data_IF_923962314177
#
_entry.id   IF_923962314177
#
_cell.length_a   1.000
_cell.length_b   1.000
_cell.length_c   1.000
_cell.angle_alpha   90.00
_cell.angle_beta   90.00
_cell.angle_gamma   90.00
#
_symmetry.space_group_name_H-M   'P 1'
#
loop_
_entity.id
_entity.type
_entity.pdbx_description
1 polymer ?
#
# COMPACT_ATOMS: atom_id res chain seq x y z
N UNK A 1 -11.34 1.44 -19.98
CA UNK A 1 -10.34 0.84 -20.44
C UNK A 1 -9.18 1.66 -19.61
N UNK A 2 -8.67 0.45 -18.82
CA UNK A 2 -7.30 0.56 -17.64
C UNK A 2 -6.25 1.70 -18.19
N UNK A 3 -6.25 2.95 -18.76
CA UNK A 3 -4.94 3.54 -18.73
C UNK A 3 -4.09 4.18 -17.88
N UNK A 4 -3.42 4.13 -18.15
CA UNK A 4 -1.72 3.56 -16.97
C UNK A 4 -2.15 5.78 -16.59
N UNK A 5 -2.67 5.80 -15.47
CA UNK A 5 -2.73 7.26 -15.10
C UNK A 5 -1.58 7.78 -14.55
N UNK A 6 -0.90 7.25 -14.32
CA UNK A 6 1.06 7.58 -13.43
C UNK A 6 1.67 8.50 -14.83
N UNK A 7 1.23 7.70 -16.15
CA UNK A 7 2.27 8.29 -17.19
C UNK A 7 1.85 10.01 -17.01
N UNK A 8 0.70 10.30 -16.99
CA UNK A 8 -0.01 11.56 -16.99
C UNK A 8 1.19 12.45 -15.74
N UNK A 9 1.06 11.99 -14.62
CA UNK A 9 1.82 12.72 -13.95
C UNK A 9 3.99 12.51 -14.13
N UNK A 10 4.24 11.29 -14.98
CA UNK A 10 5.92 11.42 -15.78
C UNK A 10 5.67 12.21 -16.52
N UNK A 11 4.64 12.51 -17.55
CA UNK A 11 5.00 13.41 -18.60
C UNK A 11 5.39 14.94 -18.11
N UNK A 12 4.32 15.06 -17.42
CA UNK A 12 4.82 16.72 -16.40
C UNK A 12 5.79 17.07 -15.39
N UNK A 13 6.35 16.10 -15.48
CA UNK A 13 8.01 16.18 -15.27
C UNK A 13 9.10 16.31 -16.56
N UNK A 14 8.44 15.59 -17.10
CA UNK A 14 9.44 15.99 -18.97
C UNK A 14 10.05 17.35 -19.15
N UNK A 15 11.41 16.68 -19.28
CA UNK A 15 12.86 18.12 -19.26
C UNK A 15 12.99 18.49 -18.30
N UNK A 16 12.45 18.44 -16.89
CA UNK A 16 13.63 18.47 -15.43
C UNK A 16 14.85 17.64 -15.20
N UNK A 17 15.63 18.23 -15.15
CA UNK A 17 17.12 18.12 -15.21
C UNK A 17 18.00 18.25 -14.19
N UNK A 18 18.98 17.84 -13.29
CA UNK A 18 19.92 18.09 -12.55
C UNK A 18 20.10 19.95 -12.70
N UNK A 19 20.58 21.01 -12.12
CA UNK A 19 21.11 22.07 -11.85
C UNK A 19 22.58 22.06 -11.28
N UNK A 20 23.46 22.34 -12.15
CA UNK A 20 25.08 22.43 -11.94
C UNK A 20 25.00 23.26 -10.89
N UNK A 21 25.86 22.81 -9.68
CA UNK A 21 26.33 23.60 -8.35
C UNK A 21 25.52 23.11 -7.11
N UNK A 22 25.77 24.09 -6.49
CA UNK A 22 25.41 24.17 -4.90
C UNK A 22 23.80 23.71 -4.16
N UNK A 23 22.87 24.03 -5.27
CA UNK A 23 21.38 24.21 -5.81
C UNK A 23 20.45 23.25 -6.49
N UNK A 24 20.14 22.22 -5.30
CA UNK A 24 19.44 21.09 -5.99
C UNK A 24 18.19 21.46 -7.10
N UNK A 25 17.68 20.86 -7.34
CA UNK A 25 16.26 21.16 -8.65
C UNK A 25 15.12 20.52 -7.68
N UNK A 26 14.26 21.49 -7.13
CA UNK A 26 13.37 21.61 -6.05
C UNK A 26 12.72 20.80 -6.96
N UNK A 27 12.23 20.28 -7.97
CA UNK A 27 11.06 19.43 -8.46
C UNK A 27 11.93 18.02 -8.34
N UNK A 28 12.85 17.79 -8.47
CA UNK A 28 13.64 16.68 -8.45
C UNK A 28 13.80 16.31 -6.77
N UNK A 29 14.03 17.35 -5.75
CA UNK A 29 13.80 16.69 -4.56
C UNK A 29 12.86 16.68 -3.89
N UNK A 30 11.90 17.00 -4.79
CA UNK A 30 10.27 16.61 -4.20
C UNK A 30 9.68 15.33 -4.36
N UNK A 31 10.30 15.04 -5.75
CA UNK A 31 10.04 13.21 -6.26
C UNK A 31 10.77 13.08 -5.12
N UNK A 32 11.93 13.05 -4.41
CA UNK A 32 11.68 12.11 -3.30
C UNK A 32 10.82 12.35 -2.13
N UNK A 33 10.71 13.13 -1.95
CA UNK A 33 9.30 13.40 -0.89
C UNK A 33 8.86 12.39 -0.87
N UNK A 34 8.04 12.63 -2.36
CA UNK A 34 6.68 12.20 -2.80
C UNK A 34 6.46 10.17 -2.74
N UNK A 35 8.23 9.62 -2.98
CA UNK A 35 8.55 8.35 -3.56
C UNK A 35 8.71 7.77 -1.92
N UNK A 36 8.37 8.65 -0.57
CA UNK A 36 8.71 8.43 0.41
C UNK A 36 10.15 8.69 1.31
N UNK A 37 11.00 9.56 0.73
CA UNK A 37 12.35 10.33 1.28
C UNK A 37 12.22 11.31 1.37
N UNK A 38 11.77 11.97 2.54
CA UNK A 38 11.63 13.48 2.56
C UNK A 38 12.75 13.81 3.32
N UNK A 39 14.00 13.07 3.31
CA UNK A 39 15.31 13.55 3.90
C UNK A 39 15.91 13.62 3.26
N UNK A 40 16.06 13.43 1.92
CA UNK A 40 17.00 13.78 0.74
C UNK A 40 16.58 14.92 0.08
N UNK A 41 18.30 15.83 0.12
CA UNK A 41 17.78 17.23 0.18
C UNK A 41 18.92 17.43 -1.19
N UNK A 42 19.39 16.60 -1.45
CA UNK A 42 20.44 16.68 -2.90
C UNK A 42 19.93 15.80 -4.13
N UNK A 43 20.19 16.64 -5.28
CA UNK A 43 19.76 15.58 -6.87
C UNK A 43 20.69 14.67 -6.86
N UNK A 44 21.72 14.23 -6.48
CA UNK A 44 22.91 14.04 -6.81
C UNK A 44 22.84 12.05 -6.58
N UNK A 45 22.10 12.24 -5.92
CA UNK A 45 21.68 10.37 -5.34
C UNK A 45 20.71 9.72 -6.83
N UNK A 46 21.00 8.83 -7.19
CA UNK A 46 20.41 8.44 -8.56
C UNK A 46 18.78 8.54 -8.19
N UNK A 47 18.26 8.71 -9.05
CA UNK A 47 17.09 9.00 -8.65
C UNK A 47 16.10 8.86 -9.55
N UNK A 48 16.04 7.88 -10.63
CA UNK A 48 15.43 7.08 -11.20
C UNK A 48 14.05 6.44 -10.76
N UNK A 49 14.36 5.62 -9.95
CA UNK A 49 13.40 5.38 -8.73
C UNK A 49 12.81 6.15 -7.92
N UNK A 50 13.09 6.96 -7.65
CA UNK A 50 12.33 8.29 -6.91
C UNK A 50 11.59 8.84 -7.75
N UNK A 51 11.96 8.94 -9.30
CA UNK A 51 11.28 9.91 -10.31
C UNK A 51 9.85 8.31 -10.46
N UNK A 52 10.07 7.25 -10.76
CA UNK A 52 8.55 6.52 -10.90
C UNK A 52 7.88 6.09 -9.89
N UNK A 53 8.57 6.14 -8.34
CA UNK A 53 8.18 6.17 -7.24
C UNK A 53 7.19 6.94 -7.07
N UNK A 54 7.38 8.63 -7.05
CA UNK A 54 7.20 9.76 -7.43
C UNK A 54 6.14 9.59 -8.19
N UNK A 55 5.77 9.40 -9.12
CA UNK A 55 4.40 9.25 -10.28
C UNK A 55 3.37 8.20 -10.00
N UNK A 56 3.99 6.77 -9.41
CA UNK A 56 2.85 6.30 -9.13
C UNK A 56 2.22 6.53 -8.04
N UNK A 57 2.63 7.14 -6.61
CA UNK A 57 1.64 7.49 -5.62
C UNK A 57 1.26 8.98 -6.05
N UNK A 58 1.37 9.78 -6.45
CA UNK A 58 0.69 10.69 -7.18
C UNK A 58 -0.32 10.13 -7.84
N UNK A 59 -0.56 8.97 -8.70
CA UNK A 59 -1.15 8.23 -9.45
C UNK A 59 -2.49 7.83 -8.71
N UNK A 60 -2.33 7.73 -7.30
CA UNK A 60 -2.96 6.83 -6.24
C UNK A 60 -2.42 5.54 -6.63
N UNK A 61 -1.15 4.72 -6.90
CA UNK A 61 -0.73 3.70 -6.83
C UNK A 61 0.75 3.51 -5.97
N UNK A 62 0.28 2.92 -5.12
CA UNK A 62 1.69 2.29 -4.30
C UNK A 62 3.16 1.83 -5.06
N UNK A 63 3.99 2.57 -4.45
CA UNK A 63 4.97 2.40 -5.34
C UNK A 63 5.85 1.30 -4.85
N UNK A 64 7.21 0.81 -4.60
CA UNK A 64 8.08 0.04 -3.85
C UNK A 64 8.77 1.16 -2.85
N UNK A 65 8.41 2.48 -2.51
CA UNK A 65 8.98 3.22 -2.01
C UNK A 65 10.63 3.44 -1.37
N UNK A 66 11.35 2.51 -2.52
CA UNK A 66 12.91 2.72 -2.42
C UNK A 66 13.42 3.57 -3.55
N UNK A 67 14.96 3.88 -3.52
CA UNK A 67 15.66 4.15 -4.34
C UNK A 67 16.29 3.32 -5.33
N UNK A 68 16.15 2.18 -5.02
CA UNK A 68 16.57 1.17 -5.87
C UNK A 68 15.89 0.43 -6.92
N UNK A 69 16.62 0.55 -8.30
CA UNK A 69 16.07 0.29 -9.51
C UNK A 69 15.23 -0.94 -9.38
N UNK A 70 16.12 -1.86 -8.96
CA UNK A 70 15.82 -3.31 -8.42
C UNK A 70 14.21 -3.68 -8.31
N UNK A 71 14.19 -3.32 -7.12
CA UNK A 71 13.49 -3.19 -5.89
C UNK A 71 11.62 -3.51 -6.64
N UNK A 72 11.54 -3.06 -8.09
CA UNK A 72 11.01 -3.59 -8.81
C UNK A 72 10.16 -4.64 -9.35
N UNK A 73 11.28 -5.44 -9.42
CA UNK A 73 11.54 -7.03 -9.35
C UNK A 73 10.51 -7.80 -8.76
N UNK A 74 10.06 -7.53 -7.62
CA UNK A 74 8.99 -7.88 -6.78
C UNK A 74 7.76 -7.24 -6.59
N UNK A 75 7.27 -5.87 -7.64
CA UNK A 75 6.40 -5.10 -7.29
C UNK A 75 5.49 -5.34 -8.53
N UNK A 76 4.20 -5.87 -7.87
CA UNK A 76 2.93 -6.36 -8.86
C UNK A 76 3.08 -7.23 -9.11
N UNK A 77 2.28 -7.20 -10.69
CA UNK A 77 2.33 -8.45 -11.29
C UNK A 77 3.21 -8.29 -12.65
N UNK A 78 4.00 -9.47 -12.40
CA UNK A 78 5.16 -9.75 -14.09
C UNK A 78 3.77 -9.66 -15.30
N UNK A 79 4.30 -9.47 -16.13
CA UNK A 79 3.37 -8.86 -17.60
C UNK A 79 4.82 -9.76 -18.77
N UNK A 80 3.83 -10.62 -19.35
CA UNK A 80 4.19 -11.96 -20.30
C UNK A 80 4.17 -10.65 -21.34
N UNK A 81 3.74 -9.71 -22.03
CA UNK A 81 3.57 -8.87 -23.33
C UNK A 81 3.62 -7.20 -22.71
N UNK A 82 4.29 -7.00 -23.69
CA UNK A 82 4.77 -5.10 -23.18
C UNK A 82 3.35 -4.43 -23.29
N UNK A 83 3.52 -3.49 -22.10
CA UNK A 83 2.30 -2.95 -22.25
C UNK A 83 2.84 -1.10 -22.31
N UNK A 84 1.77 -0.41 -23.51
CA UNK A 84 1.93 1.35 -22.57
C UNK A 84 2.17 1.54 -21.13
N UNK A 85 3.00 2.37 -20.45
CA UNK A 85 3.04 2.55 -19.05
C UNK A 85 3.53 0.99 -18.03
N UNK A 86 3.94 0.42 -18.94
CA UNK A 86 4.49 -0.40 -17.61
C UNK A 86 5.77 -0.36 -16.92
N UNK A 87 5.71 -0.41 -15.60
CA UNK A 87 7.60 -0.03 -15.24
C UNK A 87 8.24 -1.14 -15.92
N UNK A 88 9.32 -0.85 -16.63
CA UNK A 88 10.46 -1.50 -16.65
C UNK A 88 11.54 -1.86 -16.27
N UNK A 89 11.81 -2.84 -15.87
CA UNK A 89 13.37 -2.81 -15.47
C UNK A 89 14.67 -3.48 -15.47
N UNK A 90 15.74 -2.19 -15.78
CA UNK A 90 16.72 -2.94 -16.35
C UNK A 90 18.04 -3.10 -15.68
N UNK A 91 19.07 -3.70 -16.47
CA UNK A 91 20.40 -4.27 -15.77
C UNK A 91 21.04 -2.89 -15.68
N UNK A 92 22.39 -2.39 -14.88
CA UNK A 92 22.99 -1.42 -14.97
C UNK A 92 24.17 -2.14 -14.62
N UNK A 93 25.01 -2.89 -15.60
CA UNK A 93 26.62 -3.77 -15.65
C UNK A 93 26.05 -4.68 -15.22
N UNK A 94 27.63 -5.56 -14.45
CA UNK A 94 27.47 -7.05 -14.16
C UNK A 94 26.54 -7.06 -12.51
N UNK A 95 26.81 -6.02 -11.95
CA UNK A 95 26.64 -5.92 -10.64
C UNK A 95 24.85 -6.01 -10.57
N UNK A 96 24.06 -7.16 -9.92
CA UNK A 96 22.55 -7.37 -9.79
C UNK A 96 21.94 -6.26 -8.51
N UNK A 97 22.45 -5.51 -7.95
CA UNK A 97 22.16 -4.63 -6.83
C UNK A 97 22.17 -2.87 -7.88
N UNK A 98 22.46 -3.18 -8.96
CA UNK A 98 22.58 -1.84 -9.78
C UNK A 98 21.15 -2.24 -11.05
N UNK A 99 20.40 -1.19 -11.44
CA UNK A 99 19.88 -1.11 -12.22
C UNK A 99 19.07 0.17 -12.37
N UNK A 100 18.15 0.37 -13.48
CA UNK A 100 17.53 1.63 -14.20
C UNK A 100 16.01 0.83 -14.01
N UNK A 101 15.08 2.07 -14.10
CA UNK A 101 13.62 1.45 -14.46
C UNK A 101 12.96 2.54 -14.93
N UNK A 102 11.82 2.98 -15.50
CA UNK A 102 11.15 3.79 -16.41
C UNK A 102 9.80 3.08 -16.65
N UNK A 103 9.33 3.78 -17.36
CA UNK A 103 7.86 3.70 -17.86
C UNK A 103 7.81 3.48 -19.32
N UNK A 104 7.02 2.11 -19.59
CA UNK A 104 7.58 1.68 -21.43
C UNK A 104 6.33 2.59 -22.05
N UNK A 105 7.14 2.72 -23.80
CA UNK A 105 6.03 3.67 -24.07
C UNK A 105 6.18 3.00 -25.65
N UNK A 106 7.00 2.05 -25.83
CA UNK A 106 7.01 1.20 -26.79
C UNK A 106 8.25 0.39 -27.26
N UNK A 107 8.20 -0.50 -28.24
CA UNK A 107 9.65 -0.84 -28.57
C UNK A 107 10.26 -0.66 -30.04
N UNK A 108 11.05 -0.79 -30.80
CA UNK A 108 11.89 -1.68 -31.92
C UNK A 108 12.30 -2.84 -31.87
N UNK A 109 12.87 -3.44 -32.59
CA UNK A 109 13.35 -4.84 -32.85
C UNK A 109 14.05 -5.10 -31.96
N UNK A 110 15.03 -4.33 -31.36
CA UNK A 110 16.47 -4.46 -30.74
C UNK A 110 16.34 -3.38 -29.72
N UNK A 111 15.86 -2.35 -29.28
CA UNK A 111 15.40 -1.49 -28.05
C UNK A 111 13.80 -0.92 -27.72
N UNK A 112 14.00 -1.03 -26.62
CA UNK A 112 12.89 -0.32 -25.85
C UNK A 112 12.93 1.01 -25.85
N UNK A 113 11.60 1.95 -25.85
CA UNK A 113 11.41 3.04 -25.29
C UNK A 113 10.90 3.52 -24.46
N UNK A 114 12.22 3.96 -23.59
CA UNK A 114 11.53 4.28 -22.01
C UNK A 114 11.39 5.96 -21.51
N UNK A 115 10.48 6.28 -21.17
CA UNK A 115 10.06 7.52 -19.95
C UNK A 115 10.57 6.76 -18.69
N UNK A 116 11.81 7.60 -18.55
CA UNK A 116 12.15 7.56 -17.34
C UNK A 116 12.96 9.23 -16.91
N UNK A 117 13.19 8.81 -15.16
CA UNK A 117 14.18 9.73 -15.01
C UNK A 117 15.80 9.72 -14.55
N UNK A 118 16.63 10.66 -14.19
CA UNK A 118 17.95 10.73 -14.20
C UNK A 118 18.49 9.80 -15.41
N UNK A 119 17.91 9.96 -16.48
CA UNK A 119 18.45 9.53 -17.95
C UNK A 119 19.33 10.56 -18.62
N UNK A 120 20.48 10.61 -18.25
CA UNK A 120 21.88 12.08 -18.54
C UNK A 120 21.16 12.78 -17.94
N UNK A 121 20.78 12.43 -16.11
CA UNK A 121 20.61 13.53 -15.33
C UNK A 121 19.51 14.19 -15.29
N UNK A 122 18.48 13.96 -16.55
CA UNK A 122 17.38 14.38 -16.85
C UNK A 122 16.25 13.17 -16.70
N UNK A 123 14.94 14.29 -16.97
CA UNK A 123 13.72 12.85 -17.31
C UNK A 123 13.25 13.32 -18.36
N UNK A 124 13.53 11.88 -19.37
CA UNK A 124 13.57 12.23 -20.92
C UNK A 124 12.77 10.99 -21.36
N UNK A 125 12.90 10.92 -22.52
CA UNK A 125 12.74 9.47 -23.80
C UNK A 125 13.88 9.12 -24.16
N UNK A 126 14.18 7.59 -23.78
CA UNK A 126 15.45 7.32 -24.31
C UNK A 126 15.02 5.48 -24.60
N UNK A 127 16.32 5.45 -25.28
CA UNK A 127 16.08 4.03 -25.96
C UNK A 127 16.71 2.55 -25.04
N UNK A 128 16.86 1.88 -24.91
CA UNK A 128 17.51 0.60 -23.71
C UNK A 128 17.35 -0.52 -24.36
N UNK A 129 18.94 -1.25 -24.77
CA UNK A 129 18.95 -2.30 -25.80
C UNK A 129 17.93 -3.18 -24.91
N UNK A 130 17.09 -4.17 -25.65
CA UNK A 130 16.06 -4.97 -25.06
C UNK A 130 16.90 -6.47 -23.84
N UNK A 131 18.29 -6.35 -24.46
CA UNK A 131 19.48 -7.54 -23.70
C UNK A 131 19.16 -6.87 -22.19
N UNK A 132 19.25 -5.78 -21.59
CA UNK A 132 19.26 -5.07 -20.60
C UNK A 132 17.98 -5.22 -19.82
N UNK A 133 16.83 -5.52 -20.25
CA UNK A 133 15.22 -5.66 -19.34
C UNK A 133 15.65 -7.00 -18.91
N UNK A 134 14.79 -7.09 -17.89
CA UNK A 134 14.76 -8.08 -16.74
C UNK A 134 13.35 -8.39 -16.75
N UNK A 135 12.24 -7.52 -16.52
CA UNK A 135 11.22 -7.72 -16.37
C UNK A 135 10.21 -6.11 -16.45
N UNK A 136 8.94 -6.78 -17.08
CA UNK A 136 7.86 -5.57 -16.93
C UNK A 136 6.72 -6.26 -16.20
N UNK A 137 6.11 -4.92 -15.41
CA UNK A 137 5.72 -4.91 -13.97
C UNK A 137 4.71 -3.99 -14.37
N UNK A 138 3.27 -4.52 -13.99
CA UNK A 138 1.81 -3.78 -13.59
C UNK A 138 1.67 -3.77 -12.53
N UNK A 139 0.65 -2.49 -11.95
CA UNK A 139 0.16 -3.17 -10.65
C UNK A 139 -0.78 -3.93 -10.78
N UNK A 140 -1.08 -4.68 -9.54
CA UNK A 140 -1.99 -6.20 -9.38
C UNK A 140 -2.91 -5.50 -9.11
N UNK A 141 -3.58 -5.13 -10.63
CA UNK A 141 -5.48 -4.47 -10.29
C UNK A 141 -6.54 -5.71 -9.95
N UNK A 142 -6.33 -6.53 -10.07
CA UNK A 142 -7.30 -7.45 -9.58
C UNK A 142 -7.29 -8.03 -8.53
N UNK A 143 -6.63 -8.25 -7.26
CA UNK A 143 -6.77 -7.98 -5.92
C UNK A 143 -7.12 -7.40 -5.38
N UNK A 144 -7.09 -6.09 -5.44
CA UNK A 144 -7.47 -4.85 -4.53
C UNK A 144 -8.93 -4.46 -5.10
N UNK A 145 -8.77 -4.02 -6.07
CA UNK A 145 -10.30 -4.07 -6.60
C UNK A 145 -11.45 -4.92 -6.45
N UNK A 146 -11.23 -6.34 -6.72
CA UNK A 146 -11.74 -7.40 -6.40
C UNK A 146 -12.72 -7.67 -4.76
N UNK A 147 -11.23 -7.30 -4.11
CA UNK A 147 -11.52 -7.54 -2.69
C UNK A 147 -12.45 -6.09 -1.95
N UNK A 148 -12.20 -4.87 -2.54
CA UNK A 148 -12.77 -3.89 -2.24
C UNK A 148 -14.40 -4.15 -2.83
N UNK A 149 -14.69 -4.82 -4.37
CA UNK A 149 -16.01 -4.89 -4.10
C UNK A 149 -16.64 -6.17 -3.29
N UNK A 150 -15.93 -7.01 -3.51
CA UNK A 150 -16.35 -8.24 -2.09
C UNK A 150 -17.00 -7.50 -1.00
N UNK A 151 -15.96 -6.94 -0.61
CA UNK A 151 -16.35 -6.05 0.68
C UNK A 151 -17.20 -5.00 0.53
N UNK A 152 -17.34 -4.31 -0.15
CA UNK A 152 -18.65 -3.32 -0.47
C UNK A 152 -20.01 -3.93 -0.51
N UNK A 153 -20.30 -4.95 -1.31
CA UNK A 153 -21.29 -6.12 -1.45
C UNK A 153 -21.85 -6.44 -0.07
N UNK A 154 -20.67 -7.07 0.85
CA UNK A 154 -20.85 -7.49 2.27
C UNK A 154 -21.64 -6.30 2.77
N UNK A 155 -20.73 -5.42 3.02
CA UNK A 155 -20.87 -3.68 3.82
C UNK A 155 -22.46 -3.48 3.16
N UNK A 156 -23.03 -3.40 2.18
CA UNK A 156 -24.11 -3.22 1.18
C UNK A 156 -25.13 -4.25 1.78
N UNK A 157 -25.16 -5.62 1.72
CA UNK A 157 -26.04 -6.56 2.19
C UNK A 157 -26.42 -6.46 3.52
N UNK A 158 -25.12 -5.73 4.62
CA UNK A 158 -25.57 -5.58 5.75
C UNK A 158 -26.30 -4.56 6.07
N UNK A 159 -26.16 -3.08 5.26
CA UNK A 159 -26.67 -2.40 5.66
C UNK A 159 -28.03 -2.01 4.93
N UNK A 160 -28.33 -2.78 3.88
CA UNK A 160 -30.33 -3.04 3.00
C UNK A 160 -30.93 -4.04 3.92
N UNK A 161 -30.48 -4.85 5.20
CA UNK A 161 -30.86 -5.55 5.84
C UNK A 161 -31.40 -4.97 7.00
N UNK A 162 -30.72 -3.75 7.34
CA UNK A 162 -30.93 -2.76 8.25
C UNK A 162 -31.81 -1.91 8.01
N UNK A 163 -32.30 -1.18 6.73
CA UNK A 163 -32.74 0.02 6.21
C UNK A 163 -34.31 -0.79 6.20
N UNK A 164 -34.40 -2.10 6.03
CA UNK A 164 -36.07 -2.82 5.60
C UNK A 164 -36.37 -2.15 4.03
N UNK A 165 -37.92 -2.02 3.75
CA UNK A 165 -38.65 -2.10 2.81
C UNK A 165 -38.93 -0.74 2.48
N UNK A 166 -39.99 -0.72 1.60
CA UNK A 166 -40.77 0.62 1.18
C UNK A 166 -41.41 1.07 2.73
N UNK A 167 -41.06 2.63 2.67
CA UNK A 167 -42.14 3.23 3.64
C UNK A 167 -42.38 4.40 3.25
N UNK A 168 -44.16 4.97 3.56
CA UNK A 168 -44.67 6.39 2.92
C UNK A 168 -45.25 6.77 4.16
N UNK A 169 -44.86 7.16 5.14
CA UNK A 169 -44.95 7.81 5.90
C UNK A 169 -45.45 9.45 5.97
N UNK A 170 -46.44 9.72 6.42
CA UNK A 170 -47.25 11.07 5.98
C UNK A 170 -46.56 12.12 6.60
N UNK A 171 -46.07 11.52 7.80
CA UNK A 171 -45.13 12.65 8.71
C UNK A 171 -43.40 12.09 9.26
N UNK A 172 -43.19 11.40 8.07
CA UNK A 172 -41.73 11.59 7.64
C UNK A 172 -41.07 12.62 7.28
N UNK A 173 -40.50 13.25 7.14
CA UNK A 173 -39.49 14.25 6.67
C UNK A 173 -39.12 13.90 5.79
N UNK A 174 -38.59 12.50 5.53
CA UNK A 174 -37.68 12.16 4.44
C UNK A 174 -38.61 11.90 3.49
N UNK A 175 -39.97 11.00 3.68
CA UNK A 175 -41.40 10.73 2.72
C UNK A 175 -40.85 9.73 1.84
N UNK A 176 -41.37 9.22 0.97
CA UNK A 176 -41.21 7.97 0.30
C UNK A 176 -39.93 7.70 0.12
N UNK A 177 -39.50 6.45 0.65
CA UNK A 177 -38.37 6.02 0.93
C UNK A 177 -38.36 4.53 0.42
N UNK A 178 -37.45 4.02 -0.31
CA UNK A 178 -37.26 2.40 -0.67
C UNK A 178 -35.89 1.92 -0.69
N UNK A 179 -35.70 0.90 0.32
CA UNK A 179 -34.40 0.22 0.75
C UNK A 179 -33.27 1.43 1.00
N UNK A 180 -33.89 2.37 2.22
CA UNK A 180 -32.79 3.72 2.43
C UNK A 180 -32.77 4.46 1.53
N UNK A 181 -33.35 5.01 0.21
CA UNK A 181 -33.00 5.42 -0.42
C UNK A 181 -34.41 6.50 -0.37
N UNK A 182 -34.58 8.20 -0.10
CA UNK A 182 -35.17 8.62 -0.25
C UNK A 182 -35.41 9.22 -1.08
N UNK A 183 -36.97 9.69 -1.77
CA UNK A 183 -37.45 10.04 -3.38
C UNK A 183 -36.56 11.39 -3.59
N UNK A 184 -36.06 12.49 -2.70
CA UNK A 184 -35.06 13.41 -3.01
C UNK A 184 -33.24 13.01 -3.37
N UNK A 185 -33.28 12.06 -3.12
CA UNK A 185 -32.00 11.34 -3.13
C UNK A 185 -32.00 10.47 -4.67
N UNK A 186 -33.21 9.70 -4.86
CA UNK A 186 -33.68 9.38 -6.22
C UNK A 186 -33.51 10.41 -7.42
N UNK A 187 -34.01 11.29 -7.08
CA UNK A 187 -34.55 12.52 -8.24
C UNK A 187 -33.35 13.24 -8.90
N UNK A 188 -32.56 13.12 -7.49
CA UNK A 188 -31.09 13.70 -7.43
C UNK A 188 -30.08 13.07 -8.29
N UNK A 189 -30.33 11.70 -7.99
CA UNK A 189 -29.77 10.68 -8.94
C UNK A 189 -30.08 10.70 -10.19
N UNK A 190 -31.22 10.84 -10.72
CA UNK A 190 -32.06 10.79 -12.14
C UNK A 190 -31.56 12.43 -12.72
N UNK A 191 -30.91 12.77 -11.60
CA UNK A 191 -30.69 14.70 -12.06
C UNK A 191 -31.95 15.41 -12.74
N UNK A 192 -33.22 14.76 -12.39
CA UNK A 192 -34.06 15.63 -11.96
C UNK A 192 -34.78 16.36 -10.88
N UNK A 193 -34.96 17.67 -11.10
CA UNK A 193 -35.61 18.69 -10.16
C UNK A 193 -37.01 17.99 -9.88
N UNK A 194 -37.18 17.39 -8.48
CA UNK A 194 -38.45 17.27 -8.11
C UNK A 194 -39.44 18.70 -7.61
N UNK A 195 -40.74 18.67 -8.56
CA UNK A 195 -41.94 19.17 -8.34
C UNK A 195 -42.95 18.28 -8.81
N UNK A 196 -44.28 19.28 -8.05
CA UNK A 196 -45.46 18.58 -8.06
C UNK A 196 -45.97 17.98 -9.52
N UNK A 197 -45.85 18.65 -10.35
CA UNK A 197 -45.67 17.32 -11.74
C UNK A 197 -45.14 16.25 -11.90
N UNK A 198 -44.64 15.74 -11.18
CA UNK A 198 -43.30 14.97 -11.44
C UNK A 198 -43.49 13.94 -10.30
N UNK A 199 -43.61 14.07 -9.59
CA UNK A 199 -43.56 13.45 -7.75
C UNK A 199 -44.18 12.33 -8.14
N UNK A 200 -45.72 12.31 -8.35
CA UNK A 200 -46.29 11.11 -8.36
C UNK A 200 -45.40 9.77 -9.39
N UNK A 201 -45.07 10.32 -10.53
CA UNK A 201 -44.12 9.33 -11.39
C UNK A 201 -42.79 8.75 -10.40
N UNK A 202 -42.55 9.82 -10.08
CA UNK A 202 -40.69 9.46 -9.42
C UNK A 202 -41.19 8.56 -8.05
N UNK A 203 -42.47 9.26 -7.64
CA UNK A 203 -42.70 7.89 -6.29
C UNK A 203 -42.58 6.40 -7.21
N UNK A 204 -43.86 6.24 -8.13
CA UNK A 204 -43.79 5.14 -8.66
C UNK A 204 -42.05 4.58 -9.52
N UNK A 205 -41.55 5.65 -9.94
CA UNK A 205 -40.09 5.05 -10.42
C UNK A 205 -39.03 4.70 -8.99
N UNK A 206 -39.44 4.98 -8.10
CA UNK A 206 -38.47 4.94 -6.70
C UNK A 206 -39.81 3.21 -6.33
N UNK A 207 -40.47 3.14 -6.13
CA UNK A 207 -41.04 2.29 -5.39
C UNK A 207 -40.22 0.83 -6.69
N UNK A 208 -40.15 0.92 -7.85
CA UNK A 208 -39.72 0.04 -8.77
C UNK A 208 -38.20 -0.09 -9.05
N UNK A 209 -37.20 0.62 -8.42
CA UNK A 209 -36.25 0.53 -8.11
C UNK A 209 -35.41 -1.15 -8.21
N UNK A 210 -34.63 -0.59 -9.51
CA UNK A 210 -33.83 -1.98 -9.40
C UNK A 210 -32.69 -2.25 -8.63
N UNK A 211 -32.18 -3.46 -8.07
CA UNK A 211 -31.17 -3.53 -7.18
C UNK A 211 -30.05 -3.08 -7.75
N UNK A 212 -29.42 -2.99 -9.39
CA UNK A 212 -28.32 -2.59 -9.73
C UNK A 212 -28.23 -0.69 -9.78
N UNK A 213 -29.20 0.16 -9.58
CA UNK A 213 -29.36 1.31 -9.55
C UNK A 213 -28.97 1.40 -8.02
N UNK A 214 -29.59 0.55 -7.36
CA UNK A 214 -29.64 0.69 -5.25
C UNK A 214 -28.08 0.48 -5.42
N UNK A 215 -27.21 -0.47 -5.28
CA UNK A 215 -26.28 -0.97 -5.65
C UNK A 215 -25.06 0.50 -5.82
N UNK A 216 -25.46 0.99 -7.31
CA UNK A 216 -24.94 2.17 -8.11
C UNK A 216 -25.06 3.85 -7.16
N UNK A 217 -26.30 3.75 -6.45
CA UNK A 217 -26.10 5.24 -5.84
C UNK A 217 -25.66 4.50 -4.33
N UNK A 218 -25.26 3.36 -3.80
CA UNK A 218 -24.98 3.47 -2.57
C UNK A 218 -22.82 3.56 -2.67
N UNK A 219 -23.21 2.81 -3.67
CA UNK A 219 -21.24 2.74 -3.98
C UNK A 219 -20.89 4.70 -4.57
N UNK A 220 -21.74 5.04 -4.89
CA UNK A 220 -20.83 6.50 -5.80
C UNK A 220 -21.32 7.63 -4.72
N UNK A 221 -22.48 7.32 -4.01
CA UNK A 221 -22.63 8.64 -2.71
C UNK A 221 -22.19 8.23 -1.70
N UNK A 222 -22.31 7.27 -0.74
CA UNK A 222 -21.42 7.07 -0.02
C UNK A 222 -20.36 6.29 0.53
N UNK A 223 -20.06 5.12 -0.07
CA UNK A 223 -18.43 4.00 -0.39
C UNK A 223 -17.64 5.09 -0.74
N UNK A 224 -17.73 5.63 -2.03
CA UNK A 224 -16.91 6.24 -2.31
C UNK A 224 -16.51 7.76 -1.86
N UNK A 225 -17.40 8.27 -1.75
CA UNK A 225 -17.40 9.66 -1.15
C UNK A 225 -16.74 9.69 0.40
N UNK A 226 -17.09 8.51 1.37
CA UNK A 226 -16.74 8.35 2.81
C UNK A 226 -15.53 7.66 2.33
N UNK A 227 -14.77 7.68 1.19
CA UNK A 227 -13.77 6.58 0.84
C UNK A 227 -13.69 5.66 1.72
N UNK A 228 -14.26 4.60 1.82
CA UNK A 228 -14.52 3.72 2.72
C UNK A 228 -13.18 2.31 2.19
N UNK A 229 -12.74 2.65 1.12
CA UNK A 229 -11.63 1.53 0.27
C UNK A 229 -10.31 1.88 0.70
N UNK A 230 -10.46 2.69 1.47
CA UNK A 230 -8.71 3.76 2.05
C UNK A 230 -8.39 3.25 3.30
N UNK A 231 -9.48 2.34 3.86
CA UNK A 231 -9.02 1.64 5.87
C UNK A 231 -9.17 0.21 5.58
N UNK A 232 -8.63 -0.38 6.71
CA UNK A 232 -8.92 -2.10 6.73
C UNK A 232 -10.37 -2.03 6.71
N UNK A 233 -10.80 -3.48 6.03
CA UNK A 233 -12.04 -4.14 5.71
C UNK A 233 -13.07 -3.59 6.89
N UNK A 234 -12.94 -4.09 8.31
CA UNK A 234 -13.90 -4.02 9.27
C UNK A 234 -14.06 -2.42 9.43
N UNK A 235 -13.25 -1.77 9.70
CA UNK A 235 -13.35 -0.56 10.18
C UNK A 235 -14.40 0.34 8.43
N UNK A 236 -14.12 -0.10 7.48
CA UNK A 236 -14.76 0.20 6.22
C UNK A 236 -16.34 0.00 6.28
N UNK A 237 -16.09 -1.60 6.87
CA UNK A 237 -18.04 -1.42 7.07
C UNK A 237 -18.41 -0.64 7.98
N UNK A 238 -17.87 -0.26 9.22
CA UNK A 238 -18.46 0.28 10.32
C UNK A 238 -18.46 1.69 9.56
N UNK A 239 -17.84 2.60 8.91
CA UNK A 239 -17.48 3.66 8.37
C UNK A 239 -19.06 3.91 7.23
N UNK A 240 -18.92 3.23 6.32
CA UNK A 240 -19.86 2.93 5.70
C UNK A 240 -21.24 2.66 6.08
N UNK A 241 -21.71 2.25 7.09
CA UNK A 241 -22.99 1.85 7.56
C UNK A 241 -23.38 3.42 8.37
N UNK A 242 -22.15 4.57 8.72
CA UNK A 242 -22.35 5.22 9.50
C UNK A 242 -22.38 6.55 8.60
N UNK A 243 -21.69 6.20 7.05
CA UNK A 243 -22.03 6.76 6.03
C UNK A 243 -22.68 7.12 5.40
N UNK A 244 -24.04 6.02 5.56
CA UNK A 244 -25.45 5.98 5.18
C UNK A 244 -26.58 6.62 6.29
N UNK A 245 -26.04 6.59 7.55
CA UNK A 245 -26.70 6.88 8.53
C UNK A 245 -26.96 8.45 8.94
N UNK A 246 -25.71 8.98 8.93
CA UNK A 246 -25.49 10.20 9.20
C UNK A 246 -24.97 11.05 8.05
N UNK A 247 -24.95 10.70 7.01
CA UNK A 247 -24.01 11.20 5.75
C UNK A 247 -22.79 11.14 5.81
N UNK A 248 -22.04 10.84 4.35
CA UNK A 248 -20.63 10.72 4.52
C UNK A 248 -19.57 11.24 5.42
N UNK A 249 -19.71 13.28 4.90
CA UNK A 249 -18.66 13.68 5.70
C UNK A 249 -18.99 13.98 7.31
N UNK A 250 -20.14 13.82 7.80
CA UNK A 250 -20.60 13.45 9.38
C UNK A 250 -19.68 11.92 9.84
N UNK A 251 -19.74 10.76 9.05
CA UNK A 251 -19.27 10.06 9.34
C UNK A 251 -17.55 10.15 9.65
N UNK A 252 -16.85 10.50 7.93
CA UNK A 252 -15.59 10.74 8.34
C UNK A 252 -15.45 12.21 9.87
N UNK A 253 -16.28 12.71 10.38
CA UNK A 253 -15.82 13.68 11.26
C UNK A 253 -15.83 12.35 12.52
N UNK A 254 -17.15 11.10 12.67
CA UNK A 254 -16.81 10.60 13.85
C UNK A 254 -15.56 9.56 13.67
N UNK A 255 -14.67 9.08 12.32
CA UNK A 255 -13.95 8.65 12.10
C UNK A 255 -12.52 9.10 12.67
N UNK A 256 -12.38 10.29 12.40
CA UNK A 256 -11.19 11.20 13.23
C UNK A 256 -10.98 11.75 14.62
N UNK A 257 -12.62 12.08 15.10
CA UNK A 257 -12.92 12.00 16.40
C UNK A 257 -12.18 10.54 17.12
N UNK A 258 -12.56 9.18 16.69
CA UNK A 258 -12.21 7.75 16.67
C UNK A 258 -10.68 8.03 17.09
N UNK A 259 -10.01 8.44 15.81
CA UNK A 259 -8.52 8.06 15.31
C UNK A 259 -7.33 8.99 16.01
N UNK A 260 -8.22 9.47 16.74
CA UNK A 260 -7.24 11.52 17.14
C UNK A 260 -6.91 12.45 16.49
N UNK A 261 -7.58 12.43 15.24
CA UNK A 261 -6.92 13.78 14.29
C UNK A 261 -8.28 15.00 14.71
N UNK A 262 -7.80 15.94 13.58
CA UNK A 262 -8.26 16.90 13.39
C UNK A 262 -9.54 16.22 13.06
N UNK A 263 -10.89 17.01 12.88
CA UNK A 263 -12.09 16.74 12.56
C UNK A 263 -12.61 18.01 11.52
N UNK A 264 -12.00 17.44 10.72
CA UNK A 264 -12.35 18.84 9.47
C UNK A 264 -13.06 18.46 8.02
N UNK A 265 -13.81 16.52 8.20
CA UNK A 265 -14.30 16.26 7.47
C UNK A 265 -14.05 15.76 6.38
N UNK A 266 -12.46 15.54 6.42
CA UNK A 266 -11.89 14.93 5.11
C UNK A 266 -10.49 14.01 5.79
N UNK A 267 -10.42 12.88 4.34
CA UNK A 267 -9.40 11.91 5.21
C UNK A 267 -8.35 12.28 4.26
N UNK A 268 -7.55 12.66 5.23
CA UNK A 268 -6.11 13.79 4.32
C UNK A 268 -5.05 12.18 4.92
N UNK A 269 -3.74 12.95 4.70
CA UNK A 269 -2.78 11.97 4.64
C UNK A 269 -2.73 11.49 5.87
N UNK A 270 -2.74 12.95 7.08
CA UNK A 270 -2.27 12.97 8.60
C UNK A 270 -3.87 11.28 9.42
N UNK A 271 -5.31 11.46 8.25
CA UNK A 271 -6.10 10.61 9.36
C UNK A 271 -5.81 9.28 8.69
N UNK A 272 -5.31 9.15 6.94
CA UNK A 272 -5.00 7.71 6.89
C UNK A 272 -3.59 7.31 7.91
N UNK A 273 -2.62 8.11 8.30
CA UNK A 273 -1.65 7.49 8.94
C UNK A 273 -2.06 7.11 10.57
N UNK A 274 -3.03 7.70 11.20
CA UNK A 274 -3.59 7.96 12.51
C UNK A 274 -4.02 6.10 12.18
N UNK A 275 -5.15 5.79 11.03
CA UNK A 275 -6.24 4.84 11.39
C UNK A 275 -4.81 3.79 11.24
N UNK A 276 -3.82 3.86 10.03
CA UNK A 276 -2.96 2.81 9.76
C UNK A 276 -2.01 2.48 11.74
N UNK A 277 -1.84 3.25 12.25
CA UNK A 277 -1.34 2.73 13.69
C UNK A 277 -1.75 2.61 14.54
N UNK A 278 -3.33 3.46 14.84
CA UNK A 278 -4.46 2.72 15.89
C UNK A 278 -4.76 0.89 15.78
N UNK A 279 -4.52 0.07 16.97
CA UNK A 279 -4.93 -1.20 16.97
C UNK A 279 -6.40 -1.08 16.21
N UNK A 280 -6.57 -1.96 15.38
CA UNK A 280 -7.86 -2.06 14.81
C UNK A 280 -9.54 -2.32 15.87
N UNK A 281 -9.31 -2.93 16.69
CA UNK A 281 -10.06 -3.03 17.92
C UNK A 281 -10.45 -2.07 18.52
N UNK A 282 -9.08 -1.20 19.03
CA UNK A 282 -9.69 -0.27 19.86
C UNK A 282 -10.65 1.10 18.92
N UNK A 283 -9.88 0.99 17.39
CA UNK A 283 -10.19 2.44 16.43
C UNK A 283 -12.11 1.29 16.53
N UNK A 284 -12.27 0.15 16.24
CA UNK A 284 -13.79 0.11 16.10
C UNK A 284 -14.25 0.40 17.18
N UNK A 285 -13.78 0.27 18.58
CA UNK A 285 -14.54 0.17 19.56
C UNK A 285 -14.81 1.60 20.33
N UNK A 286 -13.66 2.87 19.61
CA UNK A 286 -13.88 4.01 19.43
C UNK A 286 -14.86 4.61 19.19
N UNK A 287 -14.90 3.93 17.77
CA UNK A 287 -16.42 4.70 16.59
C UNK A 287 -17.24 4.13 16.92
N UNK A 288 -17.55 2.89 17.24
CA UNK A 288 -19.07 2.73 18.39
C UNK A 288 -19.28 3.57 19.18
N UNK A 289 -18.59 3.57 19.72
CA UNK A 289 -19.11 4.98 21.43
C UNK A 289 -18.89 5.87 21.05
N UNK A 290 -18.83 6.48 20.08
CA UNK A 290 -18.86 7.91 19.47
C UNK A 290 -20.20 7.72 18.95
N UNK A 291 -20.27 6.89 17.92
CA UNK A 291 -22.00 6.76 17.51
C UNK A 291 -22.73 6.68 18.48
N UNK A 292 -22.58 5.82 19.06
CA UNK A 292 -23.58 5.35 20.31
C UNK A 292 -24.17 6.84 21.20
N UNK A 293 -23.13 7.48 21.53
CA UNK A 293 -23.00 9.07 21.92
C UNK A 293 -24.04 9.75 21.35
N UNK A 294 -23.54 10.12 20.03
CA UNK A 294 -24.34 11.05 18.82
C UNK A 294 -25.50 10.32 19.12
N UNK A 295 -25.90 9.39 19.57
CA UNK A 295 -27.51 8.71 18.96
C UNK A 295 -28.39 8.98 20.49
N UNK A 296 -27.30 8.73 21.54
CA UNK A 296 -28.58 8.96 22.78
C UNK A 296 -28.56 10.35 22.82
N UNK A 297 -27.84 11.66 22.12
CA UNK A 297 -27.69 13.05 22.25
C UNK A 297 -29.15 13.40 21.53
N UNK A 298 -29.30 12.19 20.81
CA UNK A 298 -30.52 12.79 19.66
C UNK A 298 -32.12 12.88 20.55
N UNK A 299 -32.97 14.31 20.62
CA UNK A 299 -34.33 14.09 21.11
C UNK A 299 -35.11 13.23 20.60
N UNK A 300 -35.45 12.41 19.76
CA UNK A 300 -35.79 11.18 19.22
C UNK A 300 -35.51 9.63 20.04
N UNK A 301 -34.42 9.78 20.64
CA UNK A 301 -33.71 8.77 21.53
C UNK A 301 -34.81 8.05 22.23
N UNK A 302 -35.48 8.52 23.07
CA UNK A 302 -36.32 7.52 23.61
C UNK A 302 -37.18 6.33 22.83
N UNK A 303 -37.91 7.21 21.60
CA UNK A 303 -38.62 6.46 20.43
C UNK A 303 -37.39 5.51 19.69
N UNK A 304 -37.16 5.91 18.76
CA UNK A 304 -35.87 4.95 18.60
C UNK A 304 -34.52 4.47 18.60
N UNK A 305 -33.74 4.92 19.79
CA UNK A 305 -32.40 4.61 20.61
C UNK A 305 -32.20 3.35 20.56
N UNK A 306 -33.18 2.11 21.01
CA UNK A 306 -33.17 1.12 21.24
C UNK A 306 -32.84 0.01 19.53
N UNK A 307 -33.29 0.81 18.29
CA UNK A 307 -33.09 0.38 16.93
C UNK A 307 -31.61 0.81 16.62
N UNK A 308 -31.41 2.36 17.05
CA UNK A 308 -29.76 2.85 16.43
C UNK A 308 -29.44 2.14 17.15
N UNK A 309 -29.29 1.69 18.50
CA UNK A 309 -27.82 0.76 19.33
C UNK A 309 -27.81 -0.37 18.93
N UNK A 310 -29.23 -1.19 18.75
CA UNK A 310 -28.85 -2.38 18.14
C UNK A 310 -28.38 -2.52 16.91
N UNK A 311 -28.28 -1.87 15.66
CA UNK A 311 -27.87 -1.19 14.46
C UNK A 311 -26.40 -0.98 14.78
N UNK A 312 -25.62 -0.33 15.62
CA UNK A 312 -24.32 -0.02 15.81
C UNK A 312 -23.73 -1.81 16.42
N UNK A 313 -24.88 -2.15 16.89
CA UNK A 313 -23.94 -3.19 18.27
C UNK A 313 -23.92 -4.33 17.04
N UNK A 314 -24.84 -4.46 16.27
CA UNK A 314 -24.92 -5.75 15.13
C UNK A 314 -23.85 -5.24 13.76
N UNK A 315 -23.40 -4.24 13.15
CA UNK A 315 -22.11 -3.60 12.38
C UNK A 315 -21.01 -4.12 13.21
N UNK A 316 -20.99 -3.52 14.38
CA UNK A 316 -19.67 -3.93 15.55
C UNK A 316 -19.29 -5.54 15.34
N UNK A 317 -20.22 -6.19 15.40
CA UNK A 317 -20.60 -7.98 15.95
C UNK A 317 -19.77 -8.09 14.41
N UNK A 318 -20.32 -8.13 13.22
CA UNK A 318 -20.15 -8.13 11.75
C UNK A 318 -18.56 -7.71 11.60
N UNK A 319 -18.23 -6.39 12.17
CA UNK A 319 -16.76 -5.84 11.49
C UNK A 319 -15.53 -6.56 12.33
N UNK A 320 -15.90 -6.99 13.75
CA UNK A 320 -15.45 -7.94 14.13
C UNK A 320 -15.08 -9.51 13.87
N UNK A 321 -16.38 -9.93 13.02
CA UNK A 321 -15.97 -11.27 12.73
C UNK A 321 -15.11 -11.34 11.03
N UNK A 322 -14.85 -10.20 10.29
CA UNK A 322 -13.87 -9.82 9.05
C UNK A 322 -12.44 -9.70 10.03
N UNK A 323 -12.56 -8.85 11.07
CA UNK A 323 -11.06 -9.18 11.96
C UNK A 323 -10.44 -10.32 12.25
N UNK A 324 -11.62 -10.78 12.89
CA UNK A 324 -11.31 -12.67 12.82
C UNK A 324 -10.69 -13.22 11.88
N UNK A 325 -12.19 -13.15 11.21
CA UNK A 325 -11.77 -13.77 9.41
C UNK A 325 -9.96 -13.66 8.83
N UNK A 326 -9.68 -11.81 8.95
CA UNK A 326 -8.29 -11.61 8.51
C UNK A 326 -7.30 -12.37 9.20
N UNK A 327 -7.68 -12.15 10.55
CA UNK A 327 -6.72 -12.50 11.59
C UNK A 327 -5.99 -13.94 11.38
N UNK A 328 -7.22 -15.23 11.02
CA UNK A 328 -7.06 -16.50 10.54
C UNK A 328 -6.35 -16.99 9.63
N UNK A 329 -6.52 -16.08 8.29
CA UNK A 329 -5.87 -16.13 6.80
C UNK A 329 -4.28 -16.08 6.82
N UNK A 330 -3.11 -16.61 8.33
CA UNK A 330 -1.81 -16.96 7.28
C UNK A 330 -1.68 -18.46 8.61
N UNK A 331 -1.94 -19.20 7.76
CA UNK A 331 -0.94 -20.32 7.76
C UNK A 331 -1.93 -21.97 7.24
N UNK A 332 -2.64 -21.93 6.50
CA UNK A 332 -3.33 -23.23 5.90
C UNK A 332 -2.90 -23.46 4.44
N UNK A 333 -1.42 -23.59 4.26
CA UNK A 333 -0.26 -24.22 2.83
C UNK A 333 0.41 -25.01 3.36
N UNK A 334 0.75 -25.21 4.78
CA UNK A 334 1.81 -26.18 5.04
C UNK A 334 1.14 -27.30 5.80
N UNK A 335 0.23 -28.18 5.32
CA UNK A 335 0.19 -29.63 5.53
C UNK A 335 0.45 -30.75 4.88
N UNK A 336 2.09 -30.93 4.52
CA UNK A 336 2.07 -31.70 4.64
C UNK A 336 3.38 -32.85 5.34
N UNK A 337 2.49 -33.50 6.32
CA UNK A 337 2.96 -34.72 7.05
C UNK A 337 4.20 -34.95 7.73
N UNK A 338 4.44 -34.57 8.56
CA UNK A 338 5.22 -35.81 9.72
C UNK A 338 5.06 -35.86 10.62
N UNK A 339 4.50 -36.93 11.47
CA UNK A 339 4.36 -36.68 12.93
C UNK A 339 5.40 -37.14 14.36
N UNK A 340 5.95 -36.67 14.86
CA UNK A 340 6.79 -37.59 16.46
C UNK A 340 8.04 -37.24 16.33
N UNK A 341 8.51 -36.50 17.30
CA UNK A 341 9.51 -37.06 18.55
C UNK A 341 10.07 -36.21 19.67
N UNK A 342 9.23 -35.33 20.71
CA UNK A 342 9.59 -35.29 21.95
C UNK A 342 10.56 -34.30 22.37
N UNK A 343 10.33 -33.14 22.53
CA UNK A 343 11.28 -32.41 24.10
C UNK A 343 12.19 -31.49 24.27
N UNK A 344 12.44 -30.71 24.84
CA UNK A 344 12.32 -29.33 24.65
C UNK A 344 13.46 -28.44 24.99
N UNK A 345 13.11 -27.13 25.06
CA UNK A 345 13.70 -26.03 25.08
C UNK A 345 15.12 -25.81 23.77
N UNK A 346 14.82 -24.19 23.22
CA UNK A 346 15.16 -23.01 24.00
C UNK A 346 14.58 -21.72 23.42
N UNK A 347 13.99 -20.81 23.82
CA UNK A 347 13.48 -19.12 23.73
C UNK A 347 15.02 -18.97 22.45
N UNK A 348 14.85 -18.11 21.42
CA UNK A 348 15.18 -17.67 20.39
C UNK A 348 14.59 -16.64 19.45
N UNK A 349 14.77 -15.13 19.96
CA UNK A 349 14.85 -13.77 17.91
C UNK A 349 15.03 -13.99 17.21
N UNK A 350 14.54 -14.59 16.39
CA UNK A 350 14.50 -14.80 15.00
C UNK A 350 15.70 -13.37 14.28
N UNK A 351 16.76 -13.90 14.42
CA UNK A 351 18.07 -13.36 13.32
C UNK A 351 17.84 -14.62 12.55
N UNK A 352 17.77 -13.70 11.42
CA UNK A 352 18.25 -14.02 10.09
C UNK A 352 19.63 -15.28 9.66
N UNK A 353 19.15 -16.55 8.85
CA UNK A 353 20.14 -17.44 9.37
C UNK A 353 21.81 -17.21 8.33
N UNK A 354 21.50 -15.96 7.59
CA UNK A 354 22.50 -15.72 6.60
C UNK A 354 24.09 -15.04 7.74
N UNK A 355 24.05 -14.93 8.26
CA UNK A 355 25.29 -14.49 8.98
C UNK A 355 26.15 -15.70 9.76
N UNK A 356 25.58 -17.20 10.22
CA UNK A 356 26.32 -18.25 10.44
C UNK A 356 27.43 -18.50 9.52
N UNK A 357 28.87 -18.08 9.55
CA UNK A 357 29.97 -19.15 9.63
C UNK A 357 30.09 -19.94 8.91
N UNK A 358 28.96 -21.44 10.08
CA UNK A 358 29.30 -22.67 10.33
C UNK A 358 28.39 -22.98 9.33
N UNK A 359 27.21 -22.33 9.08
CA UNK A 359 26.29 -22.80 8.09
C UNK A 359 26.61 -22.82 6.87
N UNK A 360 27.53 -21.66 6.66
CA UNK A 360 28.74 -21.68 5.28
C UNK A 360 29.37 -23.19 4.96
N UNK A 361 29.89 -23.02 6.07
CA UNK A 361 30.94 -23.85 6.35
C UNK A 361 30.35 -25.53 5.35
N UNK A 362 29.45 -25.87 6.10
CA UNK A 362 28.56 -27.19 6.11
C UNK A 362 27.88 -27.21 5.08
N UNK A 363 27.39 -26.30 4.11
CA UNK A 363 26.75 -26.03 2.51
C UNK A 363 28.10 -26.26 2.03
N UNK A 364 29.46 -25.63 1.96
CA UNK A 364 30.67 -25.53 1.34
C UNK A 364 31.07 -27.41 1.38
N UNK A 365 31.33 -27.52 2.69
CA UNK A 365 31.75 -29.16 2.69
C UNK A 365 31.07 -30.27 1.73
N UNK A 366 29.46 -29.93 2.34
CA UNK A 366 28.27 -30.83 1.41
C UNK A 366 28.60 -30.60 0.15
N UNK A 367 28.50 -29.51 -0.66
CA UNK A 367 28.54 -29.18 -1.77
C UNK A 367 30.22 -29.78 -2.80
N UNK A 368 31.77 -29.69 -1.70
CA UNK A 368 32.73 -29.88 -1.86
C UNK A 368 32.90 -31.82 -2.31
N UNK A 369 31.72 -32.42 -1.20
CA UNK A 369 32.02 -34.17 -0.92
C UNK A 369 30.48 -34.72 -2.12
N UNK A 370 29.80 -33.80 -2.11
CA UNK A 370 28.35 -34.66 -2.96
C UNK A 370 28.49 -34.26 -4.26
N UNK A 371 29.34 -33.35 -4.93
CA UNK A 371 29.26 -32.85 -6.51
C UNK A 371 30.44 -33.63 -7.39
N UNK A 372 31.78 -34.14 -6.06
CA UNK A 372 32.78 -35.21 -6.96
C UNK A 372 32.49 -36.77 -6.76
N UNK A 373 31.24 -36.96 -6.05
CA UNK A 373 30.44 -38.25 -5.77
C UNK A 373 29.19 -38.47 -7.05
N UNK A 374 28.91 -37.38 -7.44
CA UNK A 374 28.11 -37.50 -8.69
C UNK A 374 28.59 -37.90 -9.99
N UNK A 375 29.70 -37.51 -10.34
CA UNK A 375 30.53 -37.20 -11.31
C UNK A 375 30.56 -39.11 -12.38
N UNK A 376 30.37 -40.01 -11.61
CA UNK A 376 30.14 -41.07 -12.45
C UNK A 376 28.47 -41.16 -12.46
N UNK A 377 27.59 -40.72 -12.28
CA UNK A 377 25.99 -40.76 -12.56
C UNK A 377 25.65 -39.45 -13.76
N UNK A 378 26.05 -38.97 -13.73
CA UNK A 378 25.83 -37.44 -14.62
C UNK A 378 26.60 -37.11 -15.56
N UNK A 379 28.13 -37.85 -15.58
CA UNK A 379 28.96 -37.36 -16.99
C UNK A 379 29.50 -35.97 -16.27
N UNK A 380 29.02 -34.85 -15.74
CA UNK A 380 29.38 -33.71 -15.63
C UNK A 380 30.53 -33.43 -14.51
N UNK A 381 31.64 -33.48 -15.43
CA UNK A 381 33.04 -33.29 -14.57
C UNK A 381 33.30 -32.17 -14.44
N UNK A 382 33.18 -31.12 -13.61
CA UNK A 382 33.66 -30.07 -12.83
C UNK A 382 35.08 -29.90 -12.07
N UNK A 383 35.97 -29.17 -13.04
CA UNK A 383 37.27 -29.79 -12.95
C UNK A 383 37.64 -28.95 -11.10
N UNK A 384 38.73 -29.55 -10.66
CA UNK A 384 38.96 -29.31 -8.76
C UNK A 384 39.33 -27.46 -9.18
N UNK A 385 39.56 -27.37 -10.50
CA UNK A 385 40.39 -25.81 -10.19
C UNK A 385 39.30 -24.89 -10.11
N UNK A 386 38.59 -24.91 -10.69
CA UNK A 386 37.18 -23.96 -10.98
C UNK A 386 36.72 -23.64 -9.78
N UNK A 387 36.18 -24.88 -9.48
CA UNK A 387 35.99 -24.45 -7.36
C UNK A 387 36.72 -24.05 -6.92
N UNK A 388 38.16 -24.24 -7.10
CA UNK A 388 39.39 -23.64 -5.95
C UNK A 388 39.31 -21.93 -6.78
N UNK A 389 39.24 -21.77 -7.66
CA UNK A 389 39.05 -20.06 -8.19
C UNK A 389 37.99 -19.04 -7.77
N UNK A 390 37.17 -19.84 -7.79
CA UNK A 390 35.72 -19.25 -7.26
C UNK A 390 35.64 -19.01 -5.78
N UNK A 391 36.17 -20.50 -5.12
CA UNK A 391 36.54 -19.88 -3.42
C UNK A 391 37.91 -18.97 -3.27
N UNK A 392 38.46 -19.08 -3.63
CA UNK A 392 39.92 -18.06 -3.89
C UNK A 392 39.57 -16.92 -3.39
N UNK A 393 38.77 -16.17 -5.13
CA UNK A 393 37.92 -14.79 -5.24
C UNK A 393 36.71 -14.57 -4.37
N UNK A 394 36.17 -15.51 -3.82
CA UNK A 394 35.29 -15.31 -2.61
C UNK A 394 35.92 -14.55 -1.57
N UNK A 395 36.90 -15.61 -1.07
CA UNK A 395 37.45 -15.05 0.31
C UNK A 395 38.03 -13.75 -0.14
N UNK A 396 38.86 -13.13 -1.05
CA UNK A 396 39.50 -12.08 -1.55
C UNK A 396 38.34 -10.88 -1.47
N UNK A 397 37.12 -11.20 -1.78
CA UNK A 397 36.15 -9.95 -1.71
C UNK A 397 35.42 -9.78 -0.52
N UNK A 398 35.52 -10.85 0.52
CA UNK A 398 35.08 -10.81 1.78
C UNK A 398 36.32 -10.29 2.48
N UNK A 399 37.24 -10.30 2.31
CA UNK A 399 38.60 -9.66 2.83
C UNK A 399 38.68 -8.43 2.57
N UNK A 400 38.98 -7.96 1.42
CA UNK A 400 38.46 -6.44 0.61
C UNK A 400 37.31 -6.05 1.38
N UNK A 401 36.27 -6.72 1.32
CA UNK A 401 34.92 -5.69 2.30
C UNK A 401 35.60 -5.35 3.81
N UNK A 402 35.99 -6.69 4.49
CA UNK A 402 36.56 -6.53 6.25
C UNK A 402 37.39 -5.46 6.39
N UNK A 403 38.54 -5.27 5.24
CA UNK A 403 39.72 -4.08 4.87
C UNK A 403 39.03 -2.66 5.32
N UNK A 404 38.11 -2.96 4.51
CA UNK A 404 37.49 -1.45 3.93
C UNK A 404 36.56 -1.03 5.35
N UNK A 405 36.25 -2.02 5.89
CA UNK A 405 35.28 -1.69 7.22
C UNK A 405 35.95 -1.05 8.12
N UNK A 406 36.90 -1.85 8.76
CA UNK A 406 38.10 -1.81 9.22
C UNK A 406 38.75 -0.21 9.48
N UNK A 407 39.26 0.13 8.24
CA UNK A 407 39.60 1.58 7.66
C UNK A 407 38.69 2.72 8.27
N UNK A 408 37.23 2.65 7.96
CA UNK A 408 36.41 3.31 7.83
C UNK A 408 35.73 3.05 9.33
N UNK A 409 35.75 2.14 9.97
CA UNK A 409 36.10 2.14 11.95
C UNK A 409 36.95 3.02 12.32
N UNK A 410 38.51 2.63 11.66
CA UNK A 410 39.68 3.41 12.18
C UNK A 410 39.24 4.91 12.20
N UNK A 411 39.08 5.61 10.61
CA UNK A 411 39.20 7.05 10.44
C UNK A 411 37.83 7.44 11.37
N UNK A 412 36.66 6.54 11.57
CA UNK A 412 35.67 7.92 12.32
C UNK A 412 35.96 7.26 13.92
N UNK A 413 36.67 6.51 14.60
CA UNK A 413 37.25 5.88 15.86
C UNK A 413 38.54 7.83 15.89
N UNK A 414 39.32 7.60 15.06
CA UNK A 414 39.89 9.16 15.07
C UNK A 414 39.15 10.57 14.74
N UNK A 415 38.50 10.45 13.98
CA UNK A 415 37.62 11.45 14.12
C UNK A 415 36.55 11.77 15.02
N UNK A 416 36.08 11.04 15.80
CA UNK A 416 35.56 10.90 17.18
C UNK A 416 36.70 11.07 18.72
N UNK A 417 37.84 10.85 18.28
CA UNK A 417 38.63 11.37 19.59
C UNK A 417 39.19 12.32 19.34
N UNK A 418 39.40 13.23 18.25
CA UNK A 418 39.85 14.48 18.40
C UNK A 418 38.42 15.75 18.12
N UNK A 419 37.20 15.47 19.31
CA UNK A 419 36.47 16.40 19.30
C UNK A 419 36.81 16.60 21.13
N UNK A 420 37.32 17.85 21.58
CA UNK A 420 37.35 17.73 22.90
C UNK A 420 36.33 17.95 23.69
N UNK A 421 36.43 17.25 25.50
CA UNK A 421 35.40 17.10 25.68
C UNK A 421 35.17 18.26 26.46
N UNK A 422 33.59 19.20 26.56
CA UNK A 422 33.79 19.97 27.18
C UNK A 422 33.01 19.70 28.61
N UNK A 423 34.17 19.85 29.46
CA UNK A 423 34.02 20.73 31.03
C UNK A 423 32.89 21.45 30.84
N UNK A 424 31.51 20.88 31.36
CA UNK A 424 30.59 21.96 32.46
C UNK A 424 29.51 20.87 33.43
N UNK A 425 30.42 20.15 34.45
CA UNK A 425 30.13 19.75 35.50
C UNK A 425 30.67 19.99 36.50
N UNK A 426 31.19 21.32 36.99
CA UNK A 426 31.57 21.56 38.27
C UNK A 426 30.96 22.71 38.68
N UNK A 427 30.12 23.06 39.26
CA UNK A 427 29.76 24.56 40.57
C UNK A 427 28.80 24.44 41.27
N UNK A 428 28.84 23.75 41.89
CA UNK A 428 29.57 24.42 43.34
C UNK A 428 28.28 25.08 44.15
N UNK A 429 27.15 24.08 45.19
CA UNK A 429 26.64 25.23 46.07
C UNK A 429 27.83 25.66 46.83
N UNK A 430 27.23 27.34 46.82
CA UNK A 430 26.56 28.35 48.18
C UNK A 430 25.93 29.28 47.62
#
# INVERSE_FOLDING_TARGET
MDDARWLKEAWREFGQAEQAGARANPRIVSLFRDAGHPKVTRDEVAWCAAYLGACLERAGTRSTRSLMARSYLSWGQRLSEPRMGAVAVFSRGRNPALGHVGFWLGETDEHVVLLGGNQGNAVSVARYPKSRLLDLRWPEMRAETQQDETLFERALAHVLKMEGGYTDDPHDPGGPTNKGITLAVFALWRKVRLSAANRARMVRDLKRIDDATVREIYRRRYWDVARCAEMPAPLALMHFDAAVNHGPVTAIRILQEAVGTTVDGKIGPLTRAAISRMPLADALAAYAAIRERRYRALPHFPRFGRGWLRRVNATLKLARAIEAETQREPSDKREGENEMSKTPTTSGNGKWWGHSITIWGTIVTMLSVVVPAMAPVTGIDISGDEVRDAGEQSVEAIQAVGALIGTLLTIFGRMRASQPIARALFKGKE
#
